data_IF_167487582624
#
_entry.id   IF_167487582624
#
_cell.length_a   1.000
_cell.length_b   1.000
_cell.length_c   1.000
_cell.angle_alpha   90.00
_cell.angle_beta   90.00
_cell.angle_gamma   90.00
#
_symmetry.space_group_name_H-M   'P 1'
#
loop_
_entity.id
_entity.type
_entity.pdbx_description
1 polymer ?
#
# COMPACT_ATOMS: atom_id res chain seq x y z
N UNK A 1 -6.46 -20.42 7.23
CA UNK A 1 -5.71 -19.59 7.84
C UNK A 1 -6.66 -18.44 7.67
N UNK A 2 -7.57 -17.84 8.78
CA UNK A 2 -8.81 -16.51 8.81
C UNK A 2 -7.88 -15.36 8.66
N UNK A 3 -6.87 -14.87 7.63
CA UNK A 3 -6.28 -13.39 7.91
C UNK A 3 -6.35 -13.23 6.31
N UNK A 4 -7.47 -12.21 5.98
CA UNK A 4 -7.67 -11.88 4.46
C UNK A 4 -7.02 -10.59 3.95
N UNK A 5 -6.27 -9.94 2.78
CA UNK A 5 -6.08 -9.53 2.11
C UNK A 5 -7.33 -8.28 2.61
N UNK A 6 -8.37 -8.22 2.67
CA UNK A 6 -9.29 -7.16 2.98
C UNK A 6 -9.35 -6.58 4.47
N UNK A 7 -8.21 -7.62 5.32
CA UNK A 7 -7.95 -7.16 7.01
C UNK A 7 -6.51 -6.84 7.10
N UNK A 8 -5.55 -7.29 6.03
CA UNK A 8 -4.41 -6.52 6.09
C UNK A 8 -4.88 -4.77 5.63
N UNK A 9 -5.07 -4.48 4.05
CA UNK A 9 -5.58 -3.51 3.73
C UNK A 9 -6.19 -2.45 4.37
N UNK A 10 -7.54 -3.01 5.22
CA UNK A 10 -7.30 -1.84 6.31
C UNK A 10 -6.85 -1.37 7.32
N UNK A 11 -6.12 -2.42 8.10
CA UNK A 11 -5.26 -1.76 8.68
C UNK A 11 -3.94 -1.03 8.24
N UNK A 12 -3.94 -1.34 7.01
CA UNK A 12 -2.49 -0.28 6.64
C UNK A 12 -3.23 0.74 6.43
N UNK A 13 -4.32 1.25 5.67
CA UNK A 13 -5.39 2.33 5.91
C UNK A 13 -5.10 3.19 6.87
N UNK A 14 -5.65 2.89 7.90
CA UNK A 14 -5.97 3.44 9.18
C UNK A 14 -5.04 3.33 9.63
N UNK A 15 -3.56 2.64 9.65
CA UNK A 15 -2.53 3.07 10.26
C UNK A 15 -2.07 4.61 8.96
N UNK A 16 -2.08 4.20 8.19
CA UNK A 16 -1.24 5.46 7.23
C UNK A 16 -2.31 6.83 7.73
N UNK A 17 -3.54 6.94 7.84
CA UNK A 17 -4.46 7.60 8.22
C UNK A 17 -4.03 8.09 9.82
N UNK A 18 -3.41 7.40 10.67
CA UNK A 18 -3.36 7.72 11.96
C UNK A 18 -1.76 8.62 12.18
N UNK A 19 -0.52 8.11 10.77
CA UNK A 19 0.54 8.80 10.64
C UNK A 19 0.11 10.11 10.23
N UNK A 20 -0.82 10.32 9.49
CA UNK A 20 -1.06 11.56 8.97
C UNK A 20 -1.78 12.48 9.54
N UNK A 21 -2.40 12.19 10.45
CA UNK A 21 -2.56 12.95 11.81
C UNK A 21 -2.17 12.97 12.87
N UNK A 22 -0.99 12.47 13.26
CA UNK A 22 -0.22 12.71 14.18
C UNK A 22 0.82 13.04 14.20
N UNK A 23 1.93 13.29 12.26
CA UNK A 23 2.56 13.95 11.93
C UNK A 23 2.47 14.82 11.11
N UNK A 24 1.79 15.10 10.68
CA UNK A 24 0.88 16.53 9.68
C UNK A 24 0.34 18.00 10.16
N UNK A 25 0.02 18.62 9.34
CA UNK A 25 -1.04 19.74 9.95
C UNK A 25 -2.14 19.19 8.68
N UNK A 26 -1.93 18.39 8.06
CA UNK A 26 -3.66 17.57 7.32
C UNK A 26 -4.48 17.23 8.16
N UNK A 27 -5.67 18.65 7.73
CA UNK A 27 -7.05 17.85 8.38
C UNK A 27 -7.48 16.30 8.02
N UNK A 28 -7.15 15.81 9.04
CA UNK A 28 -7.62 14.31 8.81
C UNK A 28 -8.93 14.07 8.61
N UNK A 29 -10.05 14.90 8.80
CA UNK A 29 -11.34 14.91 8.38
C UNK A 29 -11.36 14.71 6.63
N UNK A 30 -10.25 15.09 6.11
CA UNK A 30 -10.43 15.48 4.70
C UNK A 30 -9.56 14.11 4.06
N UNK A 31 -9.38 13.23 5.47
CA UNK A 31 -8.49 12.07 4.64
C UNK A 31 -9.62 11.01 5.08
N UNK A 32 -10.57 10.50 3.96
CA UNK A 32 -11.38 9.47 3.71
C UNK A 32 -11.28 8.19 3.50
N UNK A 33 -11.56 7.22 4.38
CA UNK A 33 -11.78 5.75 3.98
C UNK A 33 -13.42 5.15 3.35
N UNK A 34 -12.93 4.47 2.58
CA UNK A 34 -14.14 3.46 1.86
C UNK A 34 -14.74 2.38 3.28
N UNK A 35 -14.22 2.25 3.70
CA UNK A 35 -14.27 1.49 5.39
C UNK A 35 -13.18 1.59 6.45
N UNK A 36 -13.87 1.43 7.43
CA UNK A 36 -13.49 1.55 8.80
C UNK A 36 -13.28 0.18 9.51
N UNK A 37 -14.02 -0.65 9.26
CA UNK A 37 -14.28 -1.93 9.86
C UNK A 37 -14.18 -2.96 8.90
N UNK A 38 -13.86 -4.27 9.72
CA UNK A 38 -14.11 -5.47 8.84
C UNK A 38 -15.26 -6.27 7.96
N UNK A 39 -16.32 -6.42 9.20
CA UNK A 39 -17.38 -6.25 8.48
C UNK A 39 -18.24 -5.07 7.78
N UNK A 40 -17.67 -4.05 7.31
CA UNK A 40 -18.04 -3.29 6.33
C UNK A 40 -17.51 -3.80 5.06
N UNK A 41 -18.73 -4.27 4.29
CA UNK A 41 -18.65 -4.24 2.91
C UNK A 41 -18.87 -3.44 1.78
N UNK A 42 -17.65 -2.97 0.89
CA UNK A 42 -18.52 -2.32 0.11
C UNK A 42 -17.50 -2.36 -1.15
N UNK A 43 -18.89 -2.54 -2.11
CA UNK A 43 -18.51 -3.05 -3.74
C UNK A 43 -17.75 -1.81 -4.51
N UNK A 44 -16.82 -2.83 -5.65
CA UNK A 44 -15.77 -2.19 -6.09
C UNK A 44 -16.33 -0.71 -6.57
N UNK A 45 -17.58 -0.43 -7.56
CA UNK A 45 -18.19 0.66 -8.06
C UNK A 45 -18.69 1.97 -7.02
N UNK A 46 -18.84 1.12 -5.68
CA UNK A 46 -19.42 2.13 -4.43
C UNK A 46 -17.78 2.82 -3.95
N UNK A 47 -16.76 2.50 -3.87
CA UNK A 47 -15.64 3.40 -3.42
C UNK A 47 -15.47 4.21 -4.53
N UNK A 48 -15.60 3.81 -6.01
CA UNK A 48 -15.28 4.74 -6.89
C UNK A 48 -16.73 6.28 -6.50
N UNK A 49 -17.50 5.97 -6.16
CA UNK A 49 -18.60 6.75 -6.50
C UNK A 49 -18.52 7.77 -4.89
N UNK A 50 -18.35 6.76 -3.95
CA UNK A 50 -17.78 7.44 -3.06
C UNK A 50 -16.48 8.73 -2.67
N UNK A 51 -15.38 8.45 -3.51
CA UNK A 51 -14.68 9.22 -3.54
C UNK A 51 -15.38 10.61 -4.79
N UNK A 52 -15.42 10.04 -5.49
CA UNK A 52 -16.24 11.54 -6.41
C UNK A 52 -17.13 12.29 -5.47
N UNK A 53 -18.22 11.74 -5.00
CA UNK A 53 -19.30 12.48 -4.10
C UNK A 53 -18.54 13.23 -2.91
N UNK A 54 -17.11 12.89 -2.74
CA UNK A 54 -16.54 13.60 -1.78
C UNK A 54 -15.83 14.69 -2.04
N UNK A 55 -15.65 14.80 -3.19
CA UNK A 55 -14.89 15.56 -4.63
C UNK A 55 -13.30 15.14 -4.10
N UNK A 56 -13.04 13.98 -3.83
CA UNK A 56 -11.39 13.35 -3.69
C UNK A 56 -10.46 14.14 -4.60
N UNK A 57 -9.15 15.12 -4.23
CA UNK A 57 -8.02 14.97 -4.92
C UNK A 57 -7.21 14.04 -5.53
N UNK A 58 -7.61 12.65 -4.56
CA UNK A 58 -6.70 11.80 -5.25
C UNK A 58 -7.50 10.42 -4.49
N UNK A 59 -7.50 9.31 -5.15
CA UNK A 59 -8.29 7.94 -4.90
C UNK A 59 -6.81 7.04 -5.01
N UNK A 60 -6.69 6.27 -3.69
CA UNK A 60 -5.78 5.50 -3.58
C UNK A 60 -6.20 4.11 -3.07
N UNK A 61 -5.91 2.78 -4.02
CA UNK A 61 -6.57 1.38 -3.38
C UNK A 61 -5.27 0.55 -3.33
N UNK A 62 -5.54 0.06 -1.78
CA UNK A 62 -4.42 -1.13 -1.18
C UNK A 62 -5.03 -1.92 -1.33
N UNK A 63 -4.15 -2.84 -2.10
CA UNK A 63 -4.31 -4.22 -2.27
C UNK A 63 -3.14 -5.34 -1.77
N UNK A 64 -3.14 -6.30 -2.32
CA UNK A 64 -1.90 -7.55 -1.73
C UNK A 64 -2.16 -8.44 -3.15
N UNK A 65 -1.26 -8.50 -3.46
CA UNK A 65 -1.23 -9.35 -4.47
C UNK A 65 -1.62 -11.13 -4.48
N UNK A 66 -1.38 -11.69 -5.61
CA UNK A 66 -1.59 -13.40 -5.13
C UNK A 66 -0.91 -13.90 -6.08
N UNK A 67 -0.20 -15.37 -6.24
CA UNK A 67 0.50 -15.36 -7.19
C UNK A 67 1.74 -16.83 -6.53
N UNK A 68 2.41 -17.65 -7.20
CA UNK A 68 3.29 -18.62 -6.95
C UNK A 68 4.41 -18.03 -6.85
N UNK A 69 5.40 -18.11 -6.06
CA UNK A 69 7.29 -17.75 -6.67
C UNK A 69 7.76 -16.95 -6.23
N UNK A 70 6.94 -15.59 -6.18
CA UNK A 70 7.61 -14.00 -5.84
C UNK A 70 6.94 -13.43 -5.16
N UNK A 71 7.27 -12.18 -4.56
CA UNK A 71 6.78 -11.40 -3.31
C UNK A 71 7.44 -10.34 -3.98
N UNK A 72 6.84 -9.06 -4.66
CA UNK A 72 7.07 -8.47 -5.42
C UNK A 72 5.92 -7.27 -5.15
N UNK A 73 6.03 -5.72 -4.78
CA UNK A 73 5.03 -4.54 -4.86
C UNK A 73 4.94 -3.93 -6.76
N UNK A 74 3.62 -3.94 -6.88
CA UNK A 74 3.06 -3.86 -7.87
C UNK A 74 2.75 -2.12 -7.64
N UNK A 75 2.78 -1.70 -8.89
CA UNK A 75 1.57 -0.26 -8.60
C UNK A 75 1.08 0.22 -9.99
N UNK A 76 -0.68 0.11 -10.74
CA UNK A 76 -1.33 -0.04 -11.69
C UNK A 76 -1.66 1.93 -11.23
N UNK A 77 -1.67 2.83 -11.89
CA UNK A 77 -2.18 4.26 -12.31
C UNK A 77 -3.34 4.12 -13.61
N UNK A 78 -4.12 4.96 -13.35
CA UNK A 78 -5.48 5.25 -14.45
C UNK A 78 -4.73 5.30 -16.38
N UNK A 79 -4.35 4.52 -16.92
CA UNK A 79 -3.85 5.36 -18.28
C UNK A 79 -3.97 3.85 -19.34
N UNK A 80 -3.61 4.10 -20.24
CA UNK A 80 -3.43 3.73 -21.46
C UNK A 80 -2.57 3.87 -22.67
N UNK A 81 -2.39 3.16 -23.69
CA UNK A 81 -1.85 3.66 -24.99
C UNK A 81 -2.81 3.92 -25.96
N UNK A 82 -2.63 5.01 -26.93
CA UNK A 82 -3.24 5.39 -28.08
C UNK A 82 -2.14 6.32 -29.07
N UNK A 83 -2.36 5.65 -30.25
CA UNK A 83 -1.50 6.02 -31.57
C UNK A 83 -0.03 6.34 -31.04
N UNK A 84 0.30 5.43 -30.20
CA UNK A 84 2.13 5.21 -30.20
C UNK A 84 2.23 6.52 -28.57
N UNK A 85 1.30 6.76 -28.20
CA UNK A 85 1.78 7.62 -27.39
C UNK A 85 1.04 6.84 -26.13
N UNK A 86 1.78 7.11 -24.62
CA UNK A 86 1.13 6.78 -23.67
C UNK A 86 0.25 7.96 -23.02
N UNK A 87 -1.04 7.36 -22.56
CA UNK A 87 -1.71 8.48 -21.95
C UNK A 87 -2.11 8.47 -20.73
N UNK A 88 -1.66 8.93 -19.87
CA UNK A 88 -2.28 9.10 -18.39
C UNK A 88 -3.15 10.05 -18.30
N UNK A 89 -4.55 8.95 -17.31
CA UNK A 89 -6.25 9.79 -17.08
C UNK A 89 -5.98 10.95 -16.59
N UNK A 90 -5.26 11.11 -15.62
CA UNK A 90 -4.62 12.86 -14.97
C UNK A 90 -3.38 12.82 -15.09
N UNK A 91 -3.21 13.95 -15.58
CA UNK A 91 -1.58 14.48 -15.72
C UNK A 91 -0.91 14.61 -14.47
N UNK A 92 0.33 14.22 -13.85
CA UNK A 92 1.19 14.47 -12.72
C UNK A 92 0.32 13.78 -11.58
N UNK A 93 -0.72 12.88 -11.53
CA UNK A 93 -1.50 11.93 -10.97
C UNK A 93 -0.91 10.80 -10.43
N UNK A 94 -1.80 9.71 -10.84
CA UNK A 94 -1.44 8.41 -10.17
C UNK A 94 -0.08 7.81 -10.76
N UNK A 95 0.66 8.14 -11.79
CA UNK A 95 1.85 8.30 -11.92
C UNK A 95 3.46 8.65 -11.26
N UNK A 96 2.91 10.08 -11.14
CA UNK A 96 3.55 10.73 -10.10
C UNK A 96 3.68 10.46 -9.19
N UNK A 97 2.50 9.63 -8.39
CA UNK A 97 2.38 9.32 -6.98
C UNK A 97 2.96 7.95 -6.85
N UNK A 98 2.94 6.71 -7.52
CA UNK A 98 3.29 5.79 -7.62
C UNK A 98 5.39 5.85 -8.04
N UNK A 99 5.52 7.06 -8.52
CA UNK A 99 6.79 7.04 -8.75
C UNK A 99 7.88 7.48 -6.96
N UNK A 100 6.80 8.05 -6.39
CA UNK A 100 7.14 8.42 -4.59
C UNK A 100 7.17 7.02 -3.95
N UNK A 101 6.21 6.27 -4.36
CA UNK A 101 5.02 4.85 -3.40
C UNK A 101 6.99 3.60 -3.71
N UNK A 102 6.67 3.72 -5.08
CA UNK A 102 7.49 2.45 -5.18
C UNK A 102 8.89 2.36 -4.53
N UNK A 103 9.62 3.38 -4.27
CA UNK A 103 11.03 3.27 -3.85
C UNK A 103 10.36 3.47 -1.96
N UNK A 104 9.38 3.84 -1.75
CA UNK A 104 9.30 3.93 -0.24
C UNK A 104 8.31 2.73 0.25
N UNK A 105 7.72 2.19 -0.51
CA UNK A 105 7.16 1.32 -0.21
C UNK A 105 7.83 0.03 -0.07
N UNK A 106 8.62 -0.46 -1.19
CA UNK A 106 9.87 -1.31 -1.29
C UNK A 106 10.49 -1.62 -0.35
N UNK A 107 10.67 -0.11 -0.27
CA UNK A 107 12.24 -0.12 1.07
C UNK A 107 12.29 -0.36 2.25
N UNK A 108 10.78 -0.18 2.74
CA UNK A 108 10.10 -0.91 4.24
C UNK A 108 9.53 -1.92 4.16
N UNK A 109 9.12 -2.67 2.98
CA UNK A 109 8.44 -3.65 2.89
C UNK A 109 9.91 -4.91 2.78
N UNK A 110 11.07 -4.98 3.15
CA UNK A 110 11.94 -5.13 3.29
C UNK A 110 12.31 -6.97 2.81
N UNK A 111 11.36 -7.66 2.55
CA UNK A 111 10.90 -9.37 1.84
C UNK A 111 10.39 -9.33 0.37
N UNK A 112 10.39 -7.93 -0.59
CA UNK A 112 9.70 -7.40 -1.59
C UNK A 112 10.57 -7.05 -2.32
N UNK A 113 10.30 -7.27 -4.03
CA UNK A 113 11.05 -6.10 -4.82
C UNK A 113 10.07 -5.28 -5.51
N UNK A 114 10.67 -4.53 -6.19
CA UNK A 114 9.31 -3.98 -7.15
C UNK A 114 9.33 -4.58 -8.20
N UNK A 115 8.31 -4.59 -8.89
CA UNK A 115 7.70 -5.12 -10.04
C UNK A 115 7.12 -4.02 -11.09
N UNK A 116 7.58 -2.95 -10.70
CA UNK A 116 7.11 -1.12 -10.75
C UNK A 116 6.30 -0.38 -10.88
N UNK A 117 5.80 0.92 -11.83
CA UNK A 117 4.17 1.62 -11.67
C UNK A 117 4.81 1.65 -13.52
N UNK A 118 2.85 1.15 -13.65
CA UNK A 118 2.08 0.61 -15.03
C UNK A 118 0.91 1.91 -14.85
N UNK A 119 1.20 2.14 -16.31
CA UNK A 119 -0.48 2.31 -16.85
C UNK A 119 -1.40 0.99 -16.91
N UNK A 120 -2.46 1.04 -16.09
CA UNK A 120 -3.21 -0.46 -16.03
C UNK A 120 -3.53 -0.94 -16.93
N UNK A 121 -4.13 -0.10 -18.04
CA UNK A 121 -4.22 -0.87 -19.25
C UNK A 121 -3.35 -1.20 -19.91
N UNK A 122 -1.90 -1.10 -20.20
CA UNK A 122 -1.00 -1.56 -20.46
C UNK A 122 -0.27 -2.73 -20.09
N UNK A 123 -0.66 -2.72 -18.45
CA UNK A 123 -0.01 -3.61 -17.98
C UNK A 123 -0.95 -4.93 -18.18
N UNK A 124 -2.58 -4.80 -18.14
CA UNK A 124 -3.59 -6.11 -18.44
C UNK A 124 -3.46 -6.81 -19.75
N UNK A 125 -3.25 -5.43 -21.03
CA UNK A 125 -4.07 -5.92 -22.32
C UNK A 125 -2.49 -5.81 -22.96
N UNK A 126 -1.09 -5.70 -22.89
CA UNK A 126 -0.01 -5.87 -23.27
C UNK A 126 0.26 -4.46 -23.77
N UNK A 127 1.58 -3.65 -24.19
CA UNK A 127 1.76 -2.87 -24.82
C UNK A 127 1.11 -2.18 -26.30
N UNK A 128 0.01 -2.25 -26.38
CA UNK A 128 -0.91 -2.31 -27.62
C UNK A 128 -1.43 -1.11 -27.68
N UNK A 129 -1.44 -0.53 -28.79
CA UNK A 129 -2.58 0.57 -29.19
C UNK A 129 -3.85 0.06 -28.82
N UNK A 130 -4.41 1.07 -27.92
CA UNK A 130 -6.22 0.90 -27.71
C UNK A 130 -7.26 1.83 -28.75
N UNK A 131 -7.67 1.41 -30.14
CA UNK A 131 -8.58 1.82 -30.53
C UNK A 131 -9.87 1.83 -30.24
N UNK A 132 -10.29 1.05 -29.31
CA UNK A 132 -11.44 1.06 -28.80
C UNK A 132 -11.84 1.27 -27.28
N UNK A 133 -10.92 1.28 -26.82
CA UNK A 133 -11.09 0.98 -25.23
C UNK A 133 -9.69 2.34 -24.98
N UNK A 134 -9.96 3.37 -24.92
CA UNK A 134 -9.11 4.82 -25.00
C UNK A 134 -9.81 5.23 -22.96
N UNK A 135 -9.44 4.20 -22.56
CA UNK A 135 -9.49 4.35 -20.43
C UNK A 135 -8.75 3.81 -19.94
N UNK A 136 -8.65 3.66 -18.70
CA UNK A 136 -8.43 2.33 -17.66
C UNK A 136 -8.76 1.68 -17.46
N UNK A 137 -8.07 0.21 -17.55
CA UNK A 137 -8.41 -1.04 -17.03
C UNK A 137 -9.51 -1.56 -15.94
N UNK A 138 -8.71 -1.30 -14.53
CA UNK A 138 -9.07 -1.09 -13.52
C UNK A 138 -10.21 -0.30 -13.05
N UNK A 139 -11.20 -0.47 -12.82
CA UNK A 139 -12.81 -0.19 -12.24
C UNK A 139 -12.48 0.97 -11.10
N UNK A 140 -11.34 0.94 -9.98
CA UNK A 140 -11.37 2.12 -9.70
C UNK A 140 -10.52 3.29 -10.42
N UNK A 141 -9.31 2.77 -10.99
CA UNK A 141 -8.86 4.29 -11.72
C UNK A 141 -9.86 4.75 -12.88
N UNK A 142 -10.59 3.63 -13.63
CA UNK A 142 -11.48 4.04 -14.64
C UNK A 142 -12.84 4.92 -14.12
N UNK A 143 -13.23 4.60 -12.81
CA UNK A 143 -14.41 5.40 -12.62
C UNK A 143 -14.28 6.29 -11.63
N UNK A 144 -13.32 6.64 -10.96
CA UNK A 144 -12.65 7.55 -10.29
C UNK A 144 -12.51 9.02 -11.30
N UNK A 145 -12.89 10.02 -10.80
CA UNK A 145 -13.35 11.51 -11.83
C UNK A 145 -11.76 11.92 -11.47
N UNK A 146 -10.93 11.73 -9.81
CA UNK A 146 -9.75 12.28 -9.60
C UNK A 146 -8.31 11.62 -10.02
N UNK A 147 -7.46 11.95 -9.71
CA UNK A 147 -5.96 11.02 -9.93
C UNK A 147 -5.95 9.77 -8.87
N UNK A 148 -5.84 8.70 -9.46
CA UNK A 148 -5.81 7.38 -8.58
C UNK A 148 -4.83 6.47 -9.39
N UNK A 149 -4.35 5.73 -8.12
CA UNK A 149 -3.30 4.82 -8.40
C UNK A 149 -4.10 3.47 -7.21
N UNK A 150 -3.87 2.38 -8.02
CA UNK A 150 -4.02 0.56 -7.34
C UNK A 150 -2.50 0.32 -6.92
N UNK A 151 -2.01 -0.13 -5.40
CA UNK A 151 -1.22 -0.80 -5.08
C UNK A 151 -1.03 -2.01 -4.86
N UNK A 152 -0.34 -2.80 -4.91
CA UNK A 152 -0.20 -4.55 -4.90
C UNK A 152 1.14 -4.40 -3.46
N UNK A 153 0.50 -4.22 -2.35
CA UNK A 153 1.64 -4.46 -1.43
C UNK A 153 2.15 -5.69 -0.69
N UNK A 154 2.78 -6.59 -1.98
CA UNK A 154 3.45 -7.79 -1.39
C UNK A 154 2.26 -8.49 -1.81
N UNK A 155 2.77 -10.31 -1.61
CA UNK A 155 2.03 -11.26 -2.53
C UNK A 155 1.27 -12.39 -0.93
N UNK A 156 0.24 -11.80 -0.78
CA UNK A 156 -0.16 -12.19 0.61
C UNK A 156 -0.33 -14.10 0.14
N UNK A 157 -0.31 -14.36 -0.60
CA UNK A 157 0.12 -16.42 -1.06
C UNK A 157 1.50 -16.54 -0.71
N UNK A 158 2.37 -15.13 -0.64
CA UNK A 158 3.80 -15.84 -0.25
C UNK A 158 3.94 -16.51 0.82
N UNK A 159 4.68 -17.39 1.00
CA UNK A 159 4.85 -18.35 2.29
C UNK A 159 6.03 -17.51 3.51
N UNK A 160 6.56 -16.45 3.08
CA UNK A 160 7.00 -15.58 4.25
C UNK A 160 6.36 -14.52 4.32
N UNK A 161 5.90 -13.67 3.11
CA UNK A 161 4.52 -12.45 3.07
C UNK A 161 3.51 -12.54 3.90
N UNK A 162 2.80 -14.04 3.99
CA UNK A 162 2.16 -14.15 4.93
C UNK A 162 2.02 -14.05 5.98
N UNK A 163 2.80 -14.66 6.89
CA UNK A 163 2.96 -14.32 8.44
C UNK A 163 3.17 -13.14 8.87
N UNK A 164 4.10 -12.09 7.36
CA UNK A 164 4.68 -10.82 7.95
C UNK A 164 2.96 -9.96 7.72
N UNK A 165 2.52 -10.12 6.53
CA UNK A 165 0.81 -9.61 6.73
C UNK A 165 0.18 -9.59 7.99
N UNK A 166 -0.11 -10.74 8.92
CA UNK A 166 -0.59 -10.47 10.04
C UNK A 166 0.34 -9.87 11.17
N UNK A 167 0.99 -9.59 11.10
CA UNK A 167 2.20 -8.79 11.91
C UNK A 167 1.52 -7.38 11.92
N UNK A 168 1.27 -6.56 13.15
CA UNK A 168 0.96 -5.58 13.36
C UNK A 168 2.30 -4.50 12.89
N UNK A 169 2.74 -4.77 13.19
CA UNK A 169 4.24 -3.88 13.28
C UNK A 169 4.73 -3.69 11.74
N UNK A 170 4.38 -4.90 11.04
CA UNK A 170 4.80 -5.20 9.50
C UNK A 170 3.85 -4.25 8.62
N UNK A 171 2.63 -4.66 9.10
CA UNK A 171 1.48 -3.42 8.29
C UNK A 171 1.50 -2.06 8.82
N UNK A 172 2.35 -1.50 10.20
CA UNK A 172 2.77 -0.40 10.21
C UNK A 172 3.75 0.34 9.13
N UNK A 173 4.87 -0.85 8.92
CA UNK A 173 6.02 -0.36 8.15
C UNK A 173 5.51 -0.09 6.59
N UNK A 174 4.54 -1.04 5.74
CA UNK A 174 3.89 -0.51 4.97
C UNK A 174 2.83 1.10 4.96
N UNK A 175 1.99 1.18 6.15
CA UNK A 175 1.56 2.49 6.37
C UNK A 175 2.60 3.72 6.22
N UNK A 176 3.60 3.49 6.89
CA UNK A 176 4.79 4.24 6.78
C UNK A 176 5.49 4.48 5.51
N UNK A 177 5.68 3.64 5.10
CA UNK A 177 6.28 3.84 3.45
C UNK A 177 5.26 4.75 2.70
N UNK A 178 3.72 4.14 3.00
CA UNK A 178 2.48 4.73 2.06
C UNK A 178 2.12 6.82 2.72
N UNK A 179 2.60 7.13 3.90
CA UNK A 179 2.58 8.19 4.83
C UNK A 179 3.62 8.84 4.05
N UNK A 180 5.23 8.57 3.85
CA UNK A 180 5.97 9.22 3.42
C UNK A 180 5.75 9.30 1.65
N UNK A 181 5.48 8.69 0.98
CA UNK A 181 5.18 9.13 -0.11
C UNK A 181 3.86 10.00 -0.79
N UNK A 182 2.55 9.83 0.27
CA UNK A 182 2.15 11.04 0.43
C UNK A 182 2.13 12.26 0.81
N UNK A 183 3.02 12.28 1.64
CA UNK A 183 3.82 13.84 1.86
C UNK A 183 4.76 14.34 0.79
N UNK A 184 5.62 13.23 0.30
CA UNK A 184 6.68 13.29 -1.11
C UNK A 184 5.57 13.79 -2.08
N UNK A 185 4.58 13.37 -1.93
CA UNK A 185 3.74 13.45 -3.49
C UNK A 185 2.71 15.28 -3.26
N UNK A 186 2.35 15.62 -2.00
CA UNK A 186 2.05 17.18 -1.67
C UNK A 186 3.05 17.44 -1.70
N UNK A 187 4.09 17.46 -1.44
CA UNK A 187 5.54 18.85 -1.95
C UNK A 187 5.56 18.70 0.04
N UNK A 188 4.94 17.91 1.28
CA UNK A 188 5.06 18.51 2.24
C UNK A 188 6.31 17.56 2.77
N UNK A 189 7.14 18.42 3.61
CA UNK A 189 8.44 18.29 4.69
C UNK A 189 8.14 16.68 5.16
N UNK A 190 8.95 15.79 5.16
CA UNK A 190 9.57 14.51 5.97
C UNK A 190 9.35 15.00 7.10
N UNK A 191 8.56 14.51 8.50
CA UNK A 191 8.98 14.34 9.94
C UNK A 191 10.64 13.91 9.67
N UNK A 192 11.47 14.56 10.64
CA UNK A 192 12.71 14.13 11.16
C UNK A 192 12.37 13.09 11.86
N UNK A 193 11.80 11.87 11.80
CA UNK A 193 11.64 10.36 12.16
C UNK A 193 12.08 9.22 11.17
N UNK A 194 12.46 7.89 11.74
CA UNK A 194 12.66 7.19 11.12
C UNK A 194 12.14 5.75 12.25
N UNK A 195 11.31 5.05 10.94
CA UNK A 195 10.94 3.52 11.54
C UNK A 195 12.10 2.63 11.49
N UNK A 196 12.50 2.60 12.19
CA UNK A 196 12.89 1.02 13.04
C UNK A 196 12.24 -0.17 13.13
N UNK A 197 12.30 -0.97 11.98
CA UNK A 197 12.10 -2.33 11.79
C UNK A 197 12.97 -3.48 11.60
N UNK A 198 12.78 -4.85 12.34
CA UNK A 198 13.79 -6.05 12.08
C UNK A 198 12.94 -7.27 12.46
N UNK A 199 13.83 -8.02 12.45
CA UNK A 199 13.25 -9.19 12.85
C UNK A 199 14.38 -10.13 13.94
N UNK A 200 14.57 -9.95 15.34
CA UNK A 200 15.38 -10.09 16.19
C UNK A 200 15.74 -12.23 15.51
N UNK A 201 16.87 -12.75 15.55
CA UNK A 201 17.47 -13.78 15.21
C UNK A 201 18.12 -14.54 15.84
N UNK A 202 17.84 -15.59 16.33
CA UNK A 202 18.89 -16.53 17.10
C UNK A 202 20.51 -16.70 15.82
N UNK A 203 21.39 -16.21 16.49
CA UNK A 203 22.69 -16.22 15.42
C UNK A 203 23.06 -17.61 15.02
N UNK A 204 23.00 -19.11 15.71
CA UNK A 204 23.58 -20.15 15.74
C UNK A 204 22.49 -21.21 14.76
N UNK A 205 20.68 -20.73 14.33
CA UNK A 205 20.09 -21.57 14.03
C UNK A 205 19.48 -20.55 12.63
N UNK A 206 19.44 -19.02 12.84
CA UNK A 206 18.58 -17.77 12.11
C UNK A 206 16.90 -18.23 12.60
N UNK A 207 16.97 -18.66 13.54
CA UNK A 207 15.29 -18.86 13.93
C UNK A 207 14.35 -17.56 14.72
N UNK A 208 13.61 -16.85 14.45
CA UNK A 208 13.47 -15.53 15.29
C UNK A 208 13.29 -16.25 16.80
N UNK A 209 13.46 -14.70 17.70
CA UNK A 209 13.03 -14.99 19.22
C UNK A 209 12.35 -14.29 19.24
N UNK A 210 11.70 -14.65 19.89
CA UNK A 210 10.28 -13.99 20.88
C UNK A 210 10.55 -13.41 21.84
N UNK A 211 10.13 -12.02 22.14
CA UNK A 211 10.07 -11.42 23.77
C UNK A 211 11.59 -10.89 24.41
N UNK A 212 12.35 -10.50 23.25
CA UNK A 212 13.31 -9.57 23.03
C UNK A 212 13.43 -8.38 23.81
N UNK A 213 13.77 -8.21 24.54
CA UNK A 213 13.89 -6.68 24.97
C UNK A 213 14.93 -5.94 24.08
N UNK A 214 14.51 -5.43 22.80
CA UNK A 214 15.22 -4.10 22.60
C UNK A 214 15.56 -2.79 22.59
N UNK A 215 16.39 -1.98 22.93
CA UNK A 215 16.79 -0.63 23.28
C UNK A 215 17.10 -0.03 22.36
N UNK A 216 16.91 0.94 21.48
CA UNK A 216 17.72 1.73 20.99
C UNK A 216 17.18 3.39 20.96
N UNK A 217 18.29 4.09 20.96
CA UNK A 217 18.11 5.77 21.47
C UNK A 217 17.34 5.95 22.65
N UNK A 218 17.49 4.57 23.68
CA UNK A 218 16.65 5.12 25.16
C UNK A 218 15.40 4.39 25.15
N UNK A 219 15.12 4.13 24.29
CA UNK A 219 13.60 3.84 23.64
C UNK A 219 13.62 2.16 24.07
N UNK A 220 12.88 1.86 25.06
CA UNK A 220 12.95 -0.11 24.96
C UNK A 220 11.51 -0.38 24.79
N UNK A 221 11.47 -1.58 23.76
CA UNK A 221 10.40 -2.37 23.02
C UNK A 221 10.75 -3.88 23.62
N UNK A 222 9.88 -4.49 23.48
CA UNK A 222 9.64 -5.98 23.70
C UNK A 222 9.58 -6.33 22.34
N UNK A 223 9.76 -7.41 21.82
CA UNK A 223 9.87 -8.04 20.55
C UNK A 223 8.21 -8.84 21.04
N UNK A 224 7.46 -8.64 19.82
CA UNK A 224 6.28 -9.94 19.96
C UNK A 224 6.73 -11.30 19.83
N UNK A 225 5.73 -11.96 19.68
CA UNK A 225 5.98 -13.70 19.75
C UNK A 225 5.47 -13.72 18.49
N UNK A 226 6.40 -14.35 17.78
CA UNK A 226 6.44 -14.84 15.97
C UNK A 226 5.10 -15.26 16.01
N UNK A 227 4.82 -16.06 17.00
CA UNK A 227 3.39 -17.36 17.25
C UNK A 227 2.43 -16.44 17.53
N UNK A 228 2.14 -15.54 18.35
CA UNK A 228 1.41 -14.86 19.21
C UNK A 228 0.76 -14.01 17.92
N UNK A 229 1.27 -13.63 16.65
CA UNK A 229 0.34 -12.97 15.73
C UNK A 229 -0.66 -13.82 15.18
N UNK A 230 -0.65 -14.85 15.59
CA UNK A 230 -1.80 -15.92 15.16
C UNK A 230 -3.05 -15.75 16.20
N UNK A 231 -2.66 -15.10 17.38
CA UNK A 231 -3.52 -15.61 18.52
C UNK A 231 -4.66 -14.25 18.58
N UNK A 232 -3.79 -13.04 18.08
CA UNK A 232 -4.85 -11.94 18.78
C UNK A 232 -5.79 -10.87 17.33
N UNK A 233 -6.15 -11.64 16.63
CA UNK A 233 -6.85 -11.65 15.58
C UNK A 233 -8.32 -12.10 15.17
#
# INVERSE_FOLDING_TARGET
YGYTEAQKTLRVGLATKEYLQQYTTIDTNTVRMTRYTDDQIVDLDERSDMANAWGADFFYSIHSDAGSGQNQTLFLFGGWKKDGQYIEKTPNGGKRYGEFLDPSLTGVMYNTTSRGNYYDRVYYNGDVDTHENQYPYLSVNRRTNMASLLSEGGFHTHKVQQPLNMNDSYKRLEAFGTFRAIMQYRGLQLPEKVMLAGVVKNSENDQPIDNVTVTVDGKTIVTDSYESLFKNY
#
